data_IF_411740217167
#
_entry.id   IF_411740217167
#
_cell.length_a   1.000
_cell.length_b   1.000
_cell.length_c   1.000
_cell.angle_alpha   90.00
_cell.angle_beta   90.00
_cell.angle_gamma   90.00
#
_symmetry.space_group_name_H-M   'P 1'
#
loop_
_entity.id
_entity.type
_entity.pdbx_description
1 polymer ?
#
# COMPACT_ATOMS: atom_id res chain seq x y z
N UNK A 1 25.50 2.87 8.17
CA UNK A 1 26.01 1.81 7.59
C UNK A 1 24.86 0.44 7.56
N UNK A 2 24.43 0.02 8.27
CA UNK A 2 23.46 -1.12 8.85
C UNK A 2 22.38 -0.31 9.21
N UNK A 3 22.28 0.63 10.28
CA UNK A 3 21.13 1.42 10.13
C UNK A 3 20.15 1.99 9.18
N UNK A 4 20.92 2.54 8.08
CA UNK A 4 20.49 3.26 6.96
C UNK A 4 20.09 2.16 5.97
N UNK A 5 20.44 0.68 5.51
CA UNK A 5 19.94 0.01 4.63
C UNK A 5 18.75 -0.96 5.77
N UNK A 6 18.91 -0.91 6.56
CA UNK A 6 17.60 -1.52 7.73
C UNK A 6 16.49 -0.48 7.77
N UNK A 7 16.61 0.64 7.77
CA UNK A 7 15.74 1.89 7.62
C UNK A 7 14.87 1.76 6.14
N UNK A 8 15.60 1.75 4.95
CA UNK A 8 15.36 1.52 3.89
C UNK A 8 14.45 0.19 3.55
N UNK A 9 14.58 -1.18 3.92
CA UNK A 9 13.75 -2.32 4.00
C UNK A 9 12.32 -1.99 4.85
N UNK A 10 12.60 -1.47 5.61
CA UNK A 10 11.65 -1.26 6.94
C UNK A 10 10.46 -0.37 6.00
N UNK A 11 10.57 0.90 5.42
CA UNK A 11 10.23 1.69 4.26
C UNK A 11 9.76 0.83 3.24
N UNK A 12 10.24 0.22 2.59
CA UNK A 12 10.07 -0.88 1.33
C UNK A 12 8.89 -1.46 1.98
N UNK A 13 9.02 -2.87 2.92
CA UNK A 13 7.63 -3.18 3.47
C UNK A 13 6.82 -2.32 4.56
N UNK A 14 7.06 -1.12 4.58
CA UNK A 14 5.78 -0.35 5.32
C UNK A 14 5.07 -0.05 3.71
N UNK A 15 5.56 0.57 2.82
CA UNK A 15 5.14 1.51 1.56
C UNK A 15 4.33 0.21 0.70
N UNK A 16 5.37 -0.52 0.41
CA UNK A 16 4.89 -1.65 -0.68
C UNK A 16 3.81 -3.08 -0.29
N UNK A 17 4.17 -3.47 0.95
CA UNK A 17 3.72 -4.66 1.51
C UNK A 17 2.44 -4.13 2.31
N UNK A 18 2.67 -3.30 3.84
CA UNK A 18 2.02 -3.16 4.71
C UNK A 18 0.48 -1.90 3.99
N UNK A 19 0.90 -0.97 3.08
CA UNK A 19 -0.15 -0.52 2.63
C UNK A 19 -0.67 -1.28 1.58
N UNK A 20 -0.17 -2.20 0.22
CA UNK A 20 -1.16 -2.56 -0.42
C UNK A 20 -2.16 -3.63 0.46
N UNK A 21 -1.83 -4.13 1.51
CA UNK A 21 -2.55 -5.12 2.15
C UNK A 21 -3.89 -3.87 2.92
N UNK A 22 -3.56 -2.46 3.33
CA UNK A 22 -4.54 -2.27 4.01
C UNK A 22 -5.24 -1.37 3.17
N UNK A 23 -4.81 -1.21 1.64
CA UNK A 23 -5.58 -1.14 0.60
C UNK A 23 -6.73 -2.16 0.25
N UNK A 24 -6.01 -3.05 -0.31
CA UNK A 24 -7.16 -4.49 -0.40
C UNK A 24 -8.14 -4.13 1.07
N UNK A 25 -7.90 -3.72 2.17
CA UNK A 25 -8.38 -3.95 2.93
C UNK A 25 -9.58 -2.64 3.14
N UNK A 26 -9.44 -1.99 2.56
CA UNK A 26 -10.12 -0.47 2.41
C UNK A 26 -11.03 -1.04 1.08
N UNK A 27 -10.74 -1.64 0.15
CA UNK A 27 -11.26 -2.25 -1.47
C UNK A 27 -12.39 -3.23 -0.54
N UNK A 28 -12.47 -3.74 0.33
CA UNK A 28 -12.81 -5.13 1.07
C UNK A 28 -13.94 -4.45 1.43
N UNK A 29 -13.66 -3.60 2.28
CA UNK A 29 -14.83 -2.73 3.23
C UNK A 29 -15.91 -2.23 2.15
N UNK A 30 -15.12 -1.45 1.32
CA UNK A 30 -16.37 -0.42 1.06
C UNK A 30 -17.25 -0.76 -0.09
N UNK A 31 -16.73 -2.28 -0.88
CA UNK A 31 -17.42 -3.23 -1.88
C UNK A 31 -17.97 -4.16 -1.54
N UNK A 32 -18.21 -4.49 -0.19
CA UNK A 32 -18.59 -5.30 0.75
C UNK A 32 -18.49 -6.95 0.59
N UNK A 33 -17.49 -7.15 0.42
CA UNK A 33 -16.94 -8.32 -0.10
C UNK A 33 -17.16 -9.47 1.15
N UNK A 34 -16.80 -10.74 0.39
CA UNK A 34 -17.00 -12.03 1.36
C UNK A 34 -16.25 -11.77 2.10
N UNK A 35 -16.75 -12.73 3.48
CA UNK A 35 -15.79 -12.51 4.82
C UNK A 35 -14.75 -13.47 4.48
N UNK A 36 -14.86 -14.64 3.87
CA UNK A 36 -13.74 -15.52 3.83
C UNK A 36 -12.59 -15.33 2.71
N UNK A 37 -12.55 -14.36 1.96
CA UNK A 37 -12.44 -13.55 1.09
C UNK A 37 -10.72 -13.45 1.72
N UNK A 38 -10.00 -13.89 0.74
CA UNK A 38 -8.05 -13.96 1.11
C UNK A 38 -7.43 -12.79 0.59
N UNK A 39 -6.41 -12.26 0.39
CA UNK A 39 -5.48 -11.52 -0.21
C UNK A 39 -5.12 -11.89 -1.84
N UNK A 40 -5.28 -13.53 -1.90
CA UNK A 40 -4.88 -14.41 -2.79
C UNK A 40 -6.38 -14.15 -3.57
N UNK A 41 -7.43 -14.84 -3.12
CA UNK A 41 -8.79 -14.31 -4.34
C UNK A 41 -8.87 -12.95 -4.71
N UNK A 42 -8.62 -11.79 -3.52
CA UNK A 42 -8.92 -10.61 -4.22
C UNK A 42 -7.99 -9.76 -5.13
N UNK A 43 -6.36 -10.56 -5.38
CA UNK A 43 -5.60 -10.31 -6.50
C UNK A 43 -5.93 -11.62 -7.59
N UNK A 44 -6.91 -11.72 -7.65
CA UNK A 44 -7.43 -13.12 -8.78
C UNK A 44 -8.74 -12.15 -9.29
N UNK A 45 -9.61 -10.67 -8.67
CA UNK A 45 -10.13 -10.18 -9.52
C UNK A 45 -9.27 -9.13 -10.11
N UNK A 46 -9.77 -9.12 -11.63
CA UNK A 46 -8.46 -8.26 -12.23
C UNK A 46 -8.98 -6.96 -11.88
N UNK A 47 -9.94 -6.48 -11.47
CA UNK A 47 -10.44 -5.22 -11.30
C UNK A 47 -9.60 -4.40 -9.75
N UNK A 48 -9.36 -5.29 -9.24
CA UNK A 48 -9.19 -4.98 -7.50
C UNK A 48 -7.36 -5.23 -7.78
N UNK A 49 -6.98 -6.18 -8.66
CA UNK A 49 -5.30 -6.16 -8.99
C UNK A 49 -5.15 -4.84 -9.45
N UNK A 50 -5.80 -4.75 -10.56
CA UNK A 50 -5.17 -3.30 -11.56
C UNK A 50 -5.58 -1.71 -10.66
N UNK A 51 -6.40 -1.79 -10.08
CA UNK A 51 -6.75 -0.37 -9.28
C UNK A 51 -5.37 -0.95 -7.99
N UNK A 52 -5.03 -1.98 -7.61
CA UNK A 52 -3.73 -1.87 -6.25
C UNK A 52 -2.28 -1.67 -7.15
N UNK A 53 -2.16 -2.49 -8.40
CA UNK A 53 -1.25 -2.11 -9.38
C UNK A 53 -0.91 -0.61 -9.68
N UNK A 54 -2.22 0.42 -10.15
CA UNK A 54 -2.20 1.82 -10.28
C UNK A 54 -1.28 2.80 -8.95
N UNK A 55 -2.12 1.91 -8.23
CA UNK A 55 -2.02 2.33 -6.25
C UNK A 55 0.07 2.40 -6.36
N UNK A 56 0.43 1.10 -6.59
CA UNK A 56 1.38 0.57 -6.44
C UNK A 56 3.03 1.29 -7.41
N UNK A 57 2.46 1.62 -9.05
CA UNK A 57 3.28 1.92 -9.62
C UNK A 57 2.53 3.62 -10.10
N UNK A 58 1.86 3.85 -9.67
CA UNK A 58 1.25 5.45 -9.93
C UNK A 58 2.01 6.42 -8.48
N UNK A 59 1.27 5.68 -7.24
CA UNK A 59 1.13 6.73 -6.17
C UNK A 59 2.36 6.64 -4.76
N UNK A 60 3.07 5.14 -5.10
CA UNK A 60 3.53 4.88 -4.14
C UNK A 60 5.58 4.83 -4.93
N UNK A 61 5.40 4.08 -5.97
CA UNK A 61 6.60 4.11 -6.95
C UNK A 61 7.41 5.14 -7.39
N UNK A 62 6.71 6.29 -7.52
CA UNK A 62 7.31 7.88 -7.82
C UNK A 62 7.70 8.68 -6.69
N UNK A 63 7.50 8.01 -5.49
CA UNK A 63 7.82 8.80 -3.71
C UNK A 63 9.47 7.98 -3.47
N UNK A 64 9.56 6.59 -4.55
CA UNK A 64 10.86 5.71 -4.05
C UNK A 64 11.48 6.85 -5.21
N UNK A 65 11.44 6.84 -6.55
CA UNK A 65 11.81 7.61 -7.87
C UNK A 65 12.51 8.84 -6.85
N UNK A 66 12.15 9.76 -6.58
CA UNK A 66 12.11 11.08 -5.85
C UNK A 66 13.22 10.96 -4.85
N UNK A 67 13.18 9.82 -4.86
CA UNK A 67 14.50 9.93 -2.89
C UNK A 67 15.81 9.03 -3.85
N UNK A 68 15.47 8.74 -5.20
CA UNK A 68 16.75 7.90 -5.68
C UNK A 68 16.93 6.13 -5.60
N UNK A 69 15.42 5.86 -5.04
CA UNK A 69 15.36 4.29 -4.70
C UNK A 69 14.63 3.62 -5.65
N UNK A 70 14.45 3.80 -7.05
CA UNK A 70 13.21 3.40 -8.04
C UNK A 70 13.34 1.98 -8.12
N UNK A 71 14.63 1.16 -8.11
CA UNK A 71 14.73 -0.31 -8.56
C UNK A 71 14.52 -0.96 -7.64
N UNK A 72 15.20 -0.52 -5.88
CA UNK A 72 15.03 -1.60 -4.97
C UNK A 72 13.37 -1.66 -4.59
N UNK A 73 12.88 0.02 -4.76
CA UNK A 73 11.19 -0.67 -4.74
C UNK A 73 10.78 -1.61 -6.10
N UNK A 74 11.01 -1.68 -6.99
CA UNK A 74 11.04 -2.53 -7.77
C UNK A 74 10.64 -3.82 -7.74
N UNK A 75 12.14 -4.19 -7.45
CA UNK A 75 12.44 -5.00 -7.06
C UNK A 75 11.56 -6.00 -5.68
N UNK A 76 11.28 -5.21 -4.69
CA UNK A 76 10.56 -5.56 -3.36
C UNK A 76 9.36 -5.80 -4.15
N UNK A 77 8.41 -4.84 -4.63
CA UNK A 77 7.28 -5.21 -5.24
C UNK A 77 6.86 -6.34 -5.97
N UNK A 78 8.38 -6.75 -6.58
CA UNK A 78 8.07 -7.98 -7.76
C UNK A 78 7.81 -9.39 -6.25
N UNK A 79 8.73 -9.16 -5.05
CA UNK A 79 8.82 -10.31 -4.20
C UNK A 79 7.02 -9.92 -3.48
N UNK A 80 6.41 -8.65 -3.14
CA UNK A 80 5.38 -8.71 -2.93
C UNK A 80 3.95 -9.01 -4.01
N UNK A 81 3.88 -9.04 -4.78
CA UNK A 81 3.86 -9.18 -5.95
C UNK A 81 3.42 -10.89 -6.01
N UNK A 82 4.64 -12.14 -5.66
CA UNK A 82 4.63 -12.93 -5.72
C UNK A 82 3.90 -13.60 -4.56
N UNK A 83 4.43 -12.97 -3.07
CA UNK A 83 3.65 -13.38 -1.47
C UNK A 83 2.21 -13.00 -1.93
N UNK A 84 1.82 -12.24 -2.54
CA UNK A 84 0.07 -11.61 -2.83
C UNK A 84 -0.69 -12.96 -3.08
N UNK A 85 -0.01 -13.42 -4.45
CA UNK A 85 -0.18 -14.02 -5.34
C UNK A 85 0.09 -15.75 -4.84
N UNK A 86 0.60 -15.99 -3.61
CA UNK A 86 0.70 -17.20 -2.94
C UNK A 86 -0.46 -17.98 -2.62
N UNK A 87 -0.98 -19.26 -3.37
CA UNK A 87 -2.73 -19.48 -2.97
C UNK A 87 -2.36 -20.32 -1.18
N UNK A 88 -1.39 -20.50 -1.02
CA UNK A 88 -0.82 -21.43 0.20
C UNK A 88 -1.06 -20.35 1.40
N UNK A 89 -0.82 -19.12 1.79
CA UNK A 89 -0.96 -18.24 2.46
C UNK A 89 -2.31 -17.72 2.59
N UNK A 90 -2.99 -18.28 3.58
CA UNK A 90 -4.53 -18.14 3.78
C UNK A 90 -4.71 -16.74 4.43
N UNK A 91 -4.36 -15.41 4.06
CA UNK A 91 -4.35 -14.52 4.85
C UNK A 91 -5.54 -13.56 4.33
N UNK A 92 -6.86 -14.29 5.35
CA UNK A 92 -7.99 -13.49 4.78
C UNK A 92 -8.10 -12.14 5.06
N UNK A 93 -8.63 -11.70 4.43
CA UNK A 93 -9.04 -9.69 4.61
C UNK A 93 -9.27 -9.45 5.78
N UNK A 94 -10.31 -10.25 6.27
CA UNK A 94 -11.34 -10.18 7.46
C UNK A 94 -10.09 -9.72 8.65
N UNK A 95 -9.22 -10.46 8.65
CA UNK A 95 -8.17 -10.06 9.93
C UNK A 95 -7.35 -9.01 9.58
N UNK A 96 -6.79 -8.91 7.72
CA UNK A 96 -6.02 -7.84 7.79
C UNK A 96 -6.81 -6.12 8.05
N UNK A 97 -8.13 -6.43 8.58
CA UNK A 97 -8.92 -4.95 8.35
C UNK A 97 -9.26 -4.99 9.86
N UNK A 98 -8.90 -5.74 10.84
CA UNK A 98 -8.75 -5.47 12.08
C UNK A 98 -7.94 -4.11 12.74
N UNK A 99 -8.39 -3.07 13.40
CA UNK A 99 -7.97 -1.78 13.62
C UNK A 99 -7.78 -1.30 12.31
N UNK A 100 -8.35 -0.86 11.04
CA UNK A 100 -8.17 -0.59 9.96
C UNK A 100 -8.08 1.06 9.83
N UNK A 101 -8.39 1.70 10.56
CA UNK A 101 -8.25 2.97 10.80
C UNK A 101 -6.67 3.34 11.21
N UNK A 102 -6.44 3.11 12.05
CA UNK A 102 -4.75 3.21 12.21
C UNK A 102 -4.17 2.54 11.85
N UNK A 103 -4.28 1.60 10.77
CA UNK A 103 -3.41 0.76 9.63
C UNK A 103 -3.51 1.90 8.95
N UNK A 104 -4.29 2.73 8.65
CA UNK A 104 -4.34 3.83 7.38
C UNK A 104 -3.27 4.80 7.70
N UNK A 105 -3.83 5.41 8.92
CA UNK A 105 -2.76 6.49 10.10
C UNK A 105 -1.40 6.26 9.71
N UNK A 106 -0.92 4.49 10.22
CA UNK A 106 0.45 4.19 9.78
C UNK A 106 1.13 3.79 8.87
N UNK A 107 0.03 3.45 8.30
CA UNK A 107 0.68 2.65 6.79
C UNK A 107 0.54 3.61 5.27
N UNK A 108 -0.57 4.70 5.59
CA UNK A 108 -0.88 5.12 4.38
C UNK A 108 -0.43 6.52 4.57
N UNK A 109 -0.82 7.28 5.61
CA UNK A 109 -0.57 8.82 5.81
C UNK A 109 0.85 9.32 5.97
N UNK A 110 2.04 8.20 6.36
CA UNK A 110 3.30 8.61 6.03
C UNK A 110 3.66 9.03 4.76
N UNK A 111 3.39 8.03 3.80
CA UNK A 111 3.37 8.05 2.71
C UNK A 111 3.17 9.17 1.29
N UNK A 112 1.82 9.75 2.21
CA UNK A 112 1.43 11.03 1.77
C UNK A 112 2.32 11.99 2.35
N UNK A 113 2.53 12.22 2.87
CA UNK A 113 3.41 13.30 4.09
C UNK A 113 4.85 13.19 3.20
N UNK A 114 5.25 12.29 3.20
CA UNK A 114 6.86 12.16 2.28
C UNK A 114 6.47 12.46 1.10
N UNK A 115 5.36 12.10 0.05
CA UNK A 115 5.72 12.46 -0.94
C UNK A 115 5.48 14.78 -0.99
N UNK A 116 4.60 14.79 -0.02
CA UNK A 116 4.57 16.11 -0.03
C UNK A 116 5.77 16.96 0.45
N UNK A 117 6.28 16.55 1.29
CA UNK A 117 8.01 17.15 1.54
C UNK A 117 8.88 16.68 0.48
N UNK A 118 8.84 15.95 -0.38
CA UNK A 118 9.81 15.86 -2.07
C UNK A 118 9.26 16.94 -2.50
N UNK A 119 7.93 17.11 -2.86
CA UNK A 119 7.29 18.10 -3.69
C UNK A 119 7.73 19.76 -3.34
N UNK A 120 7.91 19.93 -1.97
CA UNK A 120 8.37 20.94 -1.61
C UNK A 120 9.75 21.26 -2.02
N UNK A 121 10.49 19.83 -1.63
CA UNK A 121 11.80 20.40 -1.88
C UNK A 121 12.41 20.42 -3.41
N UNK A 122 11.90 19.75 -4.41
CA UNK A 122 12.02 19.10 -5.32
C UNK A 122 11.11 19.48 -6.43
N UNK A 123 10.19 20.48 -6.33
CA UNK A 123 9.00 20.84 -7.30
C UNK A 123 8.06 19.28 -8.02
N UNK A 124 8.80 18.35 -7.96
CA UNK A 124 7.86 17.23 -8.33
C UNK A 124 6.70 16.93 -7.66
N UNK A 125 5.43 17.31 -7.99
CA UNK A 125 4.57 16.76 -7.38
C UNK A 125 3.99 15.09 -7.76
N UNK A 126 3.88 14.32 -7.02
CA UNK A 126 3.41 13.41 -7.08
C UNK A 126 1.97 12.74 -6.61
N UNK A 127 1.01 13.06 -7.79
CA UNK A 127 -0.64 12.36 -7.65
C UNK A 127 -1.26 11.24 -6.65
N UNK A 128 -1.92 11.18 -5.46
CA UNK A 128 -1.96 10.56 -4.27
C UNK A 128 -3.23 10.37 -4.40
N UNK A 129 -4.32 10.25 -5.90
CA UNK A 129 -5.89 10.47 -5.48
C UNK A 129 -6.57 8.96 -4.59
N UNK A 130 -5.92 7.82 -5.20
CA UNK A 130 -6.48 6.28 -4.37
C UNK A 130 -6.43 6.46 -3.09
N UNK A 131 -4.55 6.90 -2.74
CA UNK A 131 -4.37 6.84 -1.12
C UNK A 131 -4.89 8.05 -0.49
N UNK A 132 -5.07 9.21 -0.53
CA UNK A 132 -6.18 10.14 -0.23
C UNK A 132 -7.41 9.57 -0.19
N UNK A 133 -8.19 9.18 -0.83
CA UNK A 133 -9.47 8.83 -0.88
C UNK A 133 -9.64 7.62 0.38
N UNK A 134 -8.78 6.73 0.12
CA UNK A 134 -8.96 5.33 1.24
C UNK A 134 -8.71 6.32 2.88
N UNK A 135 -8.09 7.27 2.96
CA UNK A 135 -7.69 7.76 4.23
C UNK A 135 -8.81 8.61 4.46
N UNK A 136 -9.49 9.28 4.06
CA UNK A 136 -11.10 9.91 4.09
C UNK A 136 -12.08 8.95 4.48
N UNK A 137 -12.02 8.18 4.01
CA UNK A 137 -13.62 7.10 4.03
C UNK A 137 -13.35 6.22 5.72
N UNK A 138 -13.69 6.56 6.35
CA UNK A 138 -13.31 5.92 8.03
C UNK A 138 -13.41 7.05 9.33
N UNK A 139 -13.68 8.18 9.04
CA UNK A 139 -14.21 9.08 10.70
C UNK A 139 -15.38 8.28 11.31
N UNK A 140 -16.20 7.35 10.46
CA UNK A 140 -17.67 6.70 11.50
C UNK A 140 -17.07 5.28 11.73
N UNK A 141 -16.30 5.48 12.88
CA UNK A 141 -16.87 4.14 13.90
C UNK A 141 -16.80 5.11 15.11
N UNK A 142 -18.00 4.85 16.00
CA UNK A 142 -18.12 5.76 17.04
C UNK A 142 -17.74 4.61 18.22
#
# INVERSE_FOLDING_TARGET
>A
MLTDDLKHVEQLKLFLLNLGHTFLAERWLLDARPQDETVYHAMQDPALRNELEAVWMDEVIPVFEAQGKREDALAYLDEVRDRFMNPFLHHRIADIAQNHGQKKQRRIVPLLELATSLAAGRGTWIPQARLRLATKTGSAQG
#
